data_IF_610770676621
#
_entry.id   IF_610770676621
#
_cell.length_a   1.000
_cell.length_b   1.000
_cell.length_c   1.000
_cell.angle_alpha   90.00
_cell.angle_beta   90.00
_cell.angle_gamma   90.00
#
_symmetry.space_group_name_H-M   'P 1'
#
loop_
_entity.id
_entity.type
_entity.pdbx_description
1 polymer ?
#
# COMPACT_ATOMS: atom_id res chain seq x y z
N UNK A 1 -15.63 -21.67 -10.36
CA UNK A 1 -13.74 -21.79 -10.08
C UNK A 1 -13.00 -22.40 -8.41
N UNK A 2 -12.86 -23.47 -8.64
CA UNK A 2 -12.14 -23.40 -7.53
C UNK A 2 -10.58 -22.78 -7.23
N UNK A 3 -10.09 -21.74 -6.25
CA UNK A 3 -9.31 -21.07 -6.54
C UNK A 3 -8.05 -22.34 -5.52
N UNK A 4 -6.93 -21.60 -6.02
CA UNK A 4 -5.57 -22.36 -6.09
C UNK A 4 -4.81 -22.02 -4.90
N UNK A 5 -4.91 -21.74 -3.53
CA UNK A 5 -4.06 -21.38 -2.91
C UNK A 5 -2.48 -21.35 -3.04
N UNK A 6 -1.80 -20.93 -3.19
CA UNK A 6 -0.24 -21.41 -2.69
C UNK A 6 0.04 -21.74 -1.66
N UNK A 7 0.59 -22.98 -1.74
CA UNK A 7 1.25 -23.45 -0.08
C UNK A 7 3.22 -23.27 -0.09
N UNK A 8 3.67 -23.57 0.86
CA UNK A 8 4.60 -22.95 1.23
C UNK A 8 5.84 -23.39 0.45
N UNK A 9 5.41 -25.12 0.21
CA UNK A 9 6.48 -26.00 -0.58
C UNK A 9 6.11 -25.79 -1.91
N UNK A 10 5.35 -24.54 -2.07
CA UNK A 10 5.54 -24.52 -4.22
C UNK A 10 5.61 -23.08 -4.27
N UNK A 11 6.26 -22.52 -3.47
CA UNK A 11 6.56 -21.19 -3.75
C UNK A 11 8.32 -21.58 -4.06
N UNK A 12 9.16 -20.95 -5.11
CA UNK A 12 9.89 -21.41 -5.77
C UNK A 12 10.29 -19.72 -5.88
N UNK A 13 11.05 -19.82 -4.73
CA UNK A 13 11.93 -18.27 -4.71
C UNK A 13 13.46 -18.36 -4.46
N UNK A 14 14.29 -17.26 -5.05
CA UNK A 14 15.76 -17.28 -4.57
C UNK A 14 15.71 -16.43 -3.31
N UNK A 15 14.62 -16.13 -2.52
CA UNK A 15 14.75 -15.10 -1.21
C UNK A 15 14.40 -15.99 -0.16
N UNK A 16 14.56 -17.29 -0.04
CA UNK A 16 13.80 -18.20 1.10
C UNK A 16 14.04 -17.82 2.23
N UNK A 17 14.98 -16.99 3.11
CA UNK A 17 15.17 -16.41 4.23
C UNK A 17 14.38 -15.78 4.52
N UNK A 18 13.83 -14.16 3.77
CA UNK A 18 13.66 -13.66 3.78
C UNK A 18 11.62 -14.15 3.75
N UNK A 19 11.29 -14.90 2.89
CA UNK A 19 9.71 -15.87 3.08
C UNK A 19 9.40 -16.25 4.16
N UNK A 20 10.57 -16.85 4.95
CA UNK A 20 10.41 -17.44 6.13
C UNK A 20 10.43 -16.43 7.44
N UNK A 21 11.15 -15.41 7.34
CA UNK A 21 11.40 -14.49 8.45
C UNK A 21 10.27 -13.42 8.31
N UNK A 22 9.24 -12.86 6.81
CA UNK A 22 8.01 -12.48 6.83
C UNK A 22 6.63 -12.75 7.35
N UNK A 23 6.96 -14.11 7.70
CA UNK A 23 6.22 -14.90 8.04
C UNK A 23 4.71 -15.50 6.93
N UNK A 24 5.10 -15.12 6.04
CA UNK A 24 3.90 -14.87 4.90
C UNK A 24 2.88 -16.32 4.86
N UNK A 25 3.43 -17.49 5.72
CA UNK A 25 2.75 -18.98 6.18
C UNK A 25 2.37 -18.94 7.58
N UNK A 26 2.96 -18.53 8.27
CA UNK A 26 2.27 -18.26 9.53
C UNK A 26 1.25 -17.79 10.33
N UNK A 27 0.29 -17.14 9.48
CA UNK A 27 -0.68 -16.16 10.17
C UNK A 27 -1.87 -17.15 9.63
N UNK A 28 -3.21 -17.29 10.15
CA UNK A 28 -4.44 -17.83 10.42
C UNK A 28 -5.04 -17.64 9.62
N UNK A 29 -5.33 -16.13 9.06
CA UNK A 29 -6.69 -15.71 8.55
C UNK A 29 -5.62 -14.63 7.12
N UNK A 30 -4.21 -15.35 6.83
CA UNK A 30 -3.64 -14.73 5.56
C UNK A 30 -3.38 -15.99 5.03
N UNK A 31 -3.64 -15.94 3.10
CA UNK A 31 -3.55 -17.05 2.40
C UNK A 31 -2.60 -16.16 1.27
N UNK A 32 -1.70 -16.72 0.50
CA UNK A 32 -1.46 -16.61 -0.27
C UNK A 32 -2.18 -17.33 -1.78
N UNK A 33 -2.27 -16.16 -2.26
CA UNK A 33 -3.11 -16.18 -3.91
C UNK A 33 -2.46 -16.57 -4.61
N UNK A 34 -0.90 -15.61 -4.91
CA UNK A 34 0.14 -15.71 -5.67
C UNK A 34 1.15 -15.27 -5.58
N UNK A 35 2.20 -15.75 -6.57
CA UNK A 35 3.53 -15.72 -5.94
C UNK A 35 4.49 -15.49 -7.50
N UNK A 36 5.02 -14.22 -7.53
CA UNK A 36 5.53 -14.19 -9.23
C UNK A 36 7.62 -13.53 -8.38
N UNK A 37 8.28 -14.16 -9.22
CA UNK A 37 9.53 -14.06 -9.31
C UNK A 37 10.38 -14.24 -10.44
N UNK A 38 9.97 -13.00 -11.60
CA UNK A 38 10.64 -12.96 -12.85
C UNK A 38 11.23 -11.31 -12.67
N UNK A 39 12.07 -11.38 -13.96
CA UNK A 39 12.91 -10.20 -14.68
C UNK A 39 13.43 -8.79 -12.89
N UNK A 40 13.76 -9.35 -11.94
CA UNK A 40 14.14 -8.78 -10.89
C UNK A 40 12.78 -7.48 -10.23
N UNK A 41 11.48 -8.88 -9.90
CA UNK A 41 10.27 -8.46 -10.02
C UNK A 41 10.03 -9.41 -8.65
N UNK A 42 9.32 -9.06 -7.49
CA UNK A 42 8.71 -9.96 -7.20
C UNK A 42 7.60 -9.21 -6.54
N UNK A 43 6.48 -10.23 -6.65
CA UNK A 43 5.20 -9.62 -6.82
C UNK A 43 4.15 -10.76 -5.72
N UNK A 44 3.32 -10.57 -4.82
CA UNK A 44 3.02 -11.42 -3.73
C UNK A 44 1.97 -10.96 -3.21
N UNK A 45 1.09 -11.87 -4.03
CA UNK A 45 -1.12 -11.52 -4.14
C UNK A 45 -1.41 -12.08 -3.16
N UNK A 46 -2.13 -11.43 -1.43
CA UNK A 46 -2.16 -11.67 -0.51
C UNK A 46 -3.54 -11.88 -0.69
N UNK A 47 -4.82 -12.01 0.34
CA UNK A 47 -5.90 -12.48 0.78
C UNK A 47 -6.03 -13.04 1.91
N UNK A 48 -6.92 -11.74 2.62
CA UNK A 48 -7.39 -12.00 4.19
C UNK A 48 -8.39 -12.26 4.20
N UNK A 49 -8.48 -12.91 5.66
CA UNK A 49 -9.81 -13.54 5.95
C UNK A 49 -10.56 -12.92 7.11
N UNK A 50 -11.73 -12.61 7.89
CA UNK A 50 -11.77 -12.52 9.13
C UNK A 50 -11.83 -11.04 9.33
N UNK A 51 -12.04 -9.87 8.32
CA UNK A 51 -12.06 -8.94 8.40
C UNK A 51 -10.70 -8.28 8.85
N UNK A 52 -11.21 -7.14 10.41
CA UNK A 52 -9.68 -6.57 11.18
C UNK A 52 -8.68 -7.57 11.26
N UNK A 53 -8.69 -8.72 12.23
CA UNK A 53 -7.71 -9.20 12.18
C UNK A 53 -6.85 -10.08 10.73
N UNK A 54 -7.61 -10.59 9.63
CA UNK A 54 -6.84 -10.66 8.65
C UNK A 54 -5.92 -9.49 7.93
N UNK A 55 -6.79 -8.34 8.23
CA UNK A 55 -6.18 -6.67 7.48
C UNK A 55 -4.97 -6.63 8.53
N UNK A 56 -4.86 -6.74 9.73
CA UNK A 56 -3.70 -7.29 10.72
C UNK A 56 -2.61 -8.27 10.55
N UNK A 57 -3.05 -9.03 10.18
CA UNK A 57 -1.89 -10.24 9.83
C UNK A 57 -1.49 -9.49 8.31
N UNK A 58 -2.36 -9.16 7.57
CA UNK A 58 -1.38 -8.59 6.27
C UNK A 58 -0.75 -7.49 6.62
N UNK A 59 -1.08 -6.39 7.59
CA UNK A 59 -0.19 -5.28 7.80
C UNK A 59 1.17 -5.78 8.39
N UNK A 60 1.04 -6.91 9.36
CA UNK A 60 2.18 -7.52 9.92
C UNK A 60 2.86 -7.68 9.19
N UNK A 61 2.60 -8.49 7.95
CA UNK A 61 3.73 -8.97 7.08
C UNK A 61 4.50 -7.89 6.07
N UNK A 62 3.59 -7.05 5.92
CA UNK A 62 4.31 -5.94 5.09
C UNK A 62 5.31 -4.77 6.43
N UNK A 63 5.26 -4.97 7.43
CA UNK A 63 6.02 -4.04 8.21
C UNK A 63 7.32 -5.48 8.88
N UNK A 64 6.83 -6.65 8.79
CA UNK A 64 7.86 -7.38 8.68
C UNK A 64 8.82 -7.51 7.36
N UNK A 65 8.36 -6.73 6.44
CA UNK A 65 9.64 -6.85 5.15
C UNK A 65 10.00 -5.92 5.42
N UNK A 66 9.45 -4.64 5.67
CA UNK A 66 10.19 -3.38 5.88
C UNK A 66 11.32 -3.31 6.88
N UNK A 67 11.26 -3.98 8.17
CA UNK A 67 12.00 -4.64 8.91
C UNK A 67 13.31 -5.21 8.63
N UNK A 68 13.13 -6.72 8.01
CA UNK A 68 13.81 -7.19 7.21
C UNK A 68 14.57 -6.92 6.74
N UNK A 69 14.16 -5.58 5.58
CA UNK A 69 15.06 -4.89 4.46
C UNK A 69 15.87 -3.34 5.41
N UNK A 70 15.64 -3.51 6.59
CA UNK A 70 16.53 -2.33 7.14
C UNK A 70 17.42 -3.20 8.20
N UNK A 71 17.30 -4.54 8.93
CA UNK A 71 18.22 -5.03 9.12
C UNK A 71 19.04 -5.93 8.19
N UNK A 72 19.02 -6.40 6.83
CA UNK A 72 19.82 -6.87 5.72
C UNK A 72 20.01 -6.06 4.44
N UNK A 73 20.28 -4.75 4.41
CA UNK A 73 20.35 -3.68 3.72
C UNK A 73 20.83 -4.29 2.04
N UNK A 74 22.00 -5.26 2.15
CA UNK A 74 22.58 -6.09 0.48
C UNK A 74 21.50 -6.98 0.56
N UNK A 75 20.51 -7.57 1.24
CA UNK A 75 19.95 -8.51 0.90
C UNK A 75 19.49 -8.41 -0.64
N UNK A 76 18.69 -7.62 -0.78
CA UNK A 76 18.04 -7.26 -2.21
C UNK A 76 19.10 -6.59 -3.36
N UNK A 77 18.67 -6.85 -4.56
CA UNK A 77 19.72 -5.80 -5.12
C UNK A 77 18.46 -4.16 -5.36
N UNK A 78 19.41 -3.30 -4.90
CA UNK A 78 18.92 -1.92 -5.44
C UNK A 78 17.77 -1.70 -5.96
N UNK A 79 17.78 -2.20 -6.88
CA UNK A 79 16.37 -1.72 -8.31
C UNK A 79 15.71 -3.12 -8.16
N UNK A 80 15.71 -3.87 -7.74
CA UNK A 80 14.51 -4.58 -7.39
C UNK A 80 12.79 -4.07 -7.40
N UNK A 81 12.45 -4.68 -7.94
CA UNK A 81 10.64 -4.30 -7.56
C UNK A 81 9.95 -4.86 -6.89
N UNK A 82 9.42 -4.83 -6.15
CA UNK A 82 8.30 -5.50 -5.00
C UNK A 82 7.03 -5.09 -4.30
N UNK A 83 6.26 -6.07 -4.86
CA UNK A 83 5.00 -5.36 -4.33
C UNK A 83 4.03 -6.33 -3.48
N UNK A 84 3.47 -5.98 -2.90
CA UNK A 84 1.94 -6.93 -2.52
C UNK A 84 1.21 -6.48 -2.68
N UNK A 85 0.21 -7.23 -3.08
CA UNK A 85 -1.17 -7.20 -3.60
C UNK A 85 -1.96 -7.90 -2.95
N UNK A 86 -2.91 -6.75 -2.33
CA UNK A 86 -4.28 -6.82 -1.00
C UNK A 86 -5.30 -7.21 -2.33
N UNK A 87 -5.18 -8.69 -2.81
CA UNK A 87 -6.27 -9.33 -3.42
C UNK A 87 -8.26 -10.00 -2.68
N UNK A 88 -9.06 -9.36 -2.73
CA UNK A 88 -10.47 -10.17 -2.58
C UNK A 88 -10.55 -11.55 -3.09
N UNK A 89 -11.50 -12.24 -2.68
CA UNK A 89 -12.30 -13.22 -3.48
C UNK A 89 -13.00 -12.99 -4.35
N UNK A 90 -12.75 -11.71 -5.15
CA UNK A 90 -13.52 -11.31 -6.10
C UNK A 90 -12.47 -10.32 -7.37
N UNK A 91 -11.07 -10.60 -7.32
CA UNK A 91 -10.03 -10.84 -7.21
C UNK A 91 -10.06 -8.75 -7.33
N UNK A 92 -10.63 -8.27 -6.89
CA UNK A 92 -10.91 -6.84 -6.64
C UNK A 92 -9.38 -6.51 -5.63
N UNK A 93 -8.62 -5.39 -6.11
CA UNK A 93 -7.17 -5.05 -5.30
C UNK A 93 -7.72 -3.89 -4.56
N UNK A 94 -7.91 -4.16 -2.77
CA UNK A 94 -8.56 -3.41 -2.17
C UNK A 94 -7.55 -2.18 -2.10
N UNK A 95 -6.05 -2.56 -1.71
CA UNK A 95 -4.40 -2.38 -1.79
C UNK A 95 -3.84 -2.58 -2.38
N UNK A 96 -2.56 -1.95 -2.56
CA UNK A 96 -1.13 -2.76 -3.13
C UNK A 96 -0.29 -1.63 -2.60
N UNK A 97 0.96 -2.14 -1.51
CA UNK A 97 2.42 -1.90 -1.41
C UNK A 97 3.16 -2.21 -2.69
N UNK A 98 3.86 -0.96 -2.37
CA UNK A 98 5.15 -1.04 -3.53
C UNK A 98 6.31 -0.40 -3.16
N UNK A 99 7.80 -0.65 -3.45
CA UNK A 99 8.92 -0.04 -3.15
C UNK A 99 8.99 1.34 -3.72
N UNK A 100 8.89 1.05 -5.15
CA UNK A 100 9.22 1.93 -6.48
C UNK A 100 7.57 2.27 -7.38
N UNK A 101 7.28 3.19 -7.88
CA UNK A 101 6.29 3.55 -8.81
C UNK A 101 6.95 3.30 -9.89
N UNK A 102 6.46 2.05 -10.72
CA UNK A 102 6.52 1.36 -11.20
C UNK A 102 5.42 1.97 -12.62
N UNK A 103 4.18 2.38 -11.93
CA UNK A 103 3.33 2.55 -12.72
C UNK A 103 2.79 3.87 -13.31
N UNK A 104 2.79 3.51 -14.40
CA UNK A 104 2.73 4.88 -15.26
C UNK A 104 1.41 6.23 -14.85
N UNK A 105 0.75 5.75 -13.63
CA UNK A 105 -0.52 6.68 -13.53
C UNK A 105 -0.14 8.08 -13.24
N UNK A 106 1.03 8.59 -12.90
CA UNK A 106 1.25 9.89 -12.16
C UNK A 106 3.12 9.83 -12.05
N UNK A 107 3.40 10.92 -12.66
CA UNK A 107 5.19 11.38 -12.74
C UNK A 107 5.11 11.03 -10.74
N UNK A 108 5.92 10.36 -10.35
CA UNK A 108 6.05 10.39 -8.70
C UNK A 108 7.19 10.85 -8.24
N UNK A 109 8.41 11.53 -9.20
CA UNK A 109 9.55 11.70 -8.71
C UNK A 109 9.78 12.89 -7.96
N UNK A 110 8.47 14.23 -8.25
CA UNK A 110 9.16 15.06 -7.19
C UNK A 110 8.66 14.79 -5.73
N UNK A 111 7.89 13.61 -5.22
CA UNK A 111 8.30 13.28 -4.49
C UNK A 111 10.19 13.20 -3.49
N UNK A 112 10.91 13.13 -4.44
CA UNK A 112 12.31 12.83 -4.31
C UNK A 112 12.44 11.80 -3.87
N UNK A 113 11.77 10.51 -3.73
CA UNK A 113 11.96 9.19 -3.10
C UNK A 113 13.65 8.59 -4.08
N UNK A 114 14.34 7.99 -2.79
CA UNK A 114 15.40 7.21 -3.36
C UNK A 114 14.62 5.70 -3.44
N UNK A 115 15.50 4.94 -5.02
CA UNK A 115 14.60 3.35 -4.96
C UNK A 115 15.64 2.86 -3.82
N UNK A 116 14.97 1.98 -3.30
CA UNK A 116 15.02 0.57 -2.11
C UNK A 116 14.11 -0.51 -2.26
N UNK A 117 14.68 -1.55 -1.18
CA UNK A 117 13.40 -2.74 -1.64
C UNK A 117 12.75 -2.10 -0.80
N UNK A 118 12.56 -1.48 0.50
CA UNK A 118 11.56 -1.26 1.73
C UNK A 118 10.13 -0.31 0.59
N UNK A 119 9.03 -1.35 1.18
CA UNK A 119 8.22 -1.00 0.69
C UNK A 119 7.64 0.46 0.96
N UNK A 120 8.03 1.51 -0.14
CA UNK A 120 7.58 3.35 0.60
C UNK A 120 5.84 3.76 0.17
N UNK A 121 4.87 3.11 -0.50
CA UNK A 121 3.72 3.50 -1.10
C UNK A 121 2.44 2.45 -0.61
N UNK A 122 1.62 2.96 -0.17
CA UNK A 122 0.15 1.83 -0.31
C UNK A 122 -0.53 2.94 -0.86
N UNK A 123 -0.76 2.49 -2.29
CA UNK A 123 -2.26 2.40 -2.94
C UNK A 123 -3.45 2.17 -2.56
N UNK A 124 -4.80 2.39 -1.85
CA UNK A 124 -5.86 1.81 -1.89
C UNK A 124 -7.06 2.41 -2.55
N UNK A 125 -7.98 1.70 -2.64
CA UNK A 125 -9.02 2.24 -3.71
C UNK A 125 -10.25 2.08 -2.19
N UNK A 126 -10.71 3.41 -1.46
CA UNK A 126 -11.52 3.74 -0.64
C UNK A 126 -12.77 3.23 -0.73
N UNK A 127 -13.50 3.28 -2.42
CA UNK A 127 -14.23 3.02 -2.32
C UNK A 127 -14.65 1.39 -1.59
N UNK A 128 -13.71 0.49 -2.35
CA UNK A 128 -14.11 -1.23 -2.04
C UNK A 128 -13.05 -1.54 -0.79
N UNK A 129 -12.56 -0.74 -0.23
CA UNK A 129 -11.79 -1.23 1.07
C UNK A 129 -12.24 -1.02 2.63
N UNK A 130 -13.66 -1.45 2.31
CA UNK A 130 -14.68 -1.24 3.69
C UNK A 130 -14.12 -2.09 5.16
N UNK A 131 -13.31 -2.66 4.77
CA UNK A 131 -12.22 -3.28 6.33
C UNK A 131 -11.15 -2.51 6.83
N UNK A 132 -10.72 -1.80 5.79
CA UNK A 132 -9.35 -1.47 5.77
C UNK A 132 -9.20 0.37 6.07
N UNK A 133 -10.69 0.76 5.91
CA UNK A 133 -11.21 1.93 6.52
C UNK A 133 -11.56 2.29 7.53
N UNK A 134 -12.25 0.93 8.60
CA UNK A 134 -12.45 1.35 10.13
C UNK A 134 -11.28 1.38 10.71
N UNK A 135 -11.71 2.52 11.43
CA UNK A 135 -10.20 2.67 12.89
C UNK A 135 -9.82 1.22 13.64
N UNK A 136 -8.57 0.46 13.62
CA UNK A 136 -8.26 -0.40 14.01
C UNK A 136 -7.01 -0.56 15.41
N UNK A 137 -7.27 0.44 16.38
CA UNK A 137 -6.15 0.66 17.47
C UNK A 137 -5.24 -0.20 17.50
N UNK A 138 -4.92 -1.34 17.23
CA UNK A 138 -3.86 -2.11 16.64
C UNK A 138 -3.13 -2.66 15.70
N UNK A 139 -3.72 -1.69 14.68
CA UNK A 139 -3.08 -1.87 13.28
C UNK A 139 -2.03 -0.73 13.13
N UNK A 140 -0.77 -0.82 13.24
CA UNK A 140 0.45 0.11 12.94
C UNK A 140 0.88 -0.40 11.51
N UNK A 141 1.43 1.10 10.57
CA UNK A 141 1.68 0.71 9.19
C UNK A 141 3.37 1.50 9.02
N UNK A 142 4.21 0.90 8.81
CA UNK A 142 5.13 1.80 8.61
C UNK A 142 5.71 2.00 7.11
N UNK A 143 4.04 3.22 6.56
CA UNK A 143 4.49 3.42 5.10
C UNK A 143 5.14 4.60 4.95
N UNK A 144 5.43 5.84 3.99
CA UNK A 144 5.69 6.91 4.33
C UNK A 144 4.62 7.59 3.36
N UNK A 145 4.65 6.72 2.08
CA UNK A 145 3.38 7.60 0.97
C UNK A 145 2.07 6.81 0.83
N UNK A 146 0.90 7.53 1.22
CA UNK A 146 -0.37 6.70 1.26
C UNK A 146 -1.05 7.66 -0.36
N UNK A 147 -1.69 6.62 -0.62
CA UNK A 147 -2.03 6.79 -2.26
C UNK A 147 -3.14 6.38 -2.09
N UNK A 148 -4.32 7.48 -2.03
CA UNK A 148 -6.11 7.24 -1.83
C UNK A 148 -6.48 7.45 -3.20
N UNK A 149 -7.19 6.45 -3.31
CA UNK A 149 -7.80 6.43 -4.70
C UNK A 149 -9.48 6.50 -4.45
N UNK A 150 -9.98 7.32 -5.46
CA UNK A 150 -11.76 7.25 -5.63
C UNK A 150 -12.30 7.80 -6.51
N UNK A 151 -13.58 7.96 -7.22
CA UNK A 151 -14.19 8.76 -7.68
C UNK A 151 -14.76 10.02 -7.26
N UNK A 152 -14.69 10.36 -6.67
CA UNK A 152 -15.18 11.23 -5.51
C UNK A 152 -14.29 11.48 -4.14
N UNK A 153 -14.44 12.14 -3.58
CA UNK A 153 -14.09 12.75 -2.13
C UNK A 153 -14.92 12.08 -1.34
N UNK A 154 -14.63 10.48 -0.85
CA UNK A 154 -15.05 10.04 0.42
C UNK A 154 -15.53 10.81 1.63
N UNK A 155 -16.57 10.47 2.50
CA UNK A 155 -17.37 10.78 4.04
C UNK A 155 -15.77 10.45 4.95
N UNK A 156 -16.05 11.62 5.67
CA UNK A 156 -14.67 11.47 6.61
C UNK A 156 -14.54 10.22 7.33
N UNK A 157 -15.45 9.47 7.78
CA UNK A 157 -15.06 8.44 8.58
C UNK A 157 -14.10 7.36 7.79
N UNK A 158 -14.67 7.47 6.43
CA UNK A 158 -13.52 6.38 5.37
C UNK A 158 -11.92 6.92 5.28
N UNK A 159 -11.58 8.42 6.25
CA UNK A 159 -10.10 8.83 6.18
C UNK A 159 -9.38 7.89 7.55
N UNK A 160 -10.75 7.55 8.67
CA UNK A 160 -10.01 7.04 9.75
C UNK A 160 -9.19 6.36 9.92
N UNK A 161 -8.50 5.31 8.79
CA UNK A 161 -7.43 4.32 8.67
C UNK A 161 -5.96 5.04 8.33
N UNK A 162 -5.89 6.46 8.43
CA UNK A 162 -4.80 7.33 8.04
C UNK A 162 -4.44 7.16 9.58
N UNK A 163 -4.72 7.02 10.84
CA UNK A 163 -4.08 6.77 12.24
C UNK A 163 -3.14 5.63 12.20
N UNK A 164 -3.60 4.34 11.61
CA UNK A 164 -2.43 3.55 11.01
C UNK A 164 -1.22 3.91 11.03
N UNK A 165 -1.07 4.99 10.43
CA UNK A 165 0.62 5.13 9.57
C UNK A 165 1.39 6.02 10.78
N UNK A 166 2.38 5.54 11.41
CA UNK A 166 2.91 6.62 12.40
C UNK A 166 4.33 7.74 11.43
N UNK A 167 4.75 6.81 10.08
CA UNK A 167 5.64 7.47 9.96
C UNK A 167 5.19 8.05 8.36
N UNK A 168 4.16 8.28 8.09
CA UNK A 168 3.57 8.84 6.97
C UNK A 168 4.29 10.00 7.01
N UNK A 169 4.82 10.72 5.68
CA UNK A 169 5.54 11.96 4.83
C UNK A 169 4.61 12.49 4.37
N UNK A 170 3.83 11.24 3.26
CA UNK A 170 3.54 12.29 1.93
C UNK A 170 1.69 11.63 2.16
N UNK A 171 1.05 12.06 1.79
CA UNK A 171 -0.11 11.67 1.43
C UNK A 171 -1.27 12.47 0.00
N UNK A 172 -1.30 11.50 -0.93
CA UNK A 172 -1.73 11.70 -2.53
C UNK A 172 -2.97 10.88 -2.07
N UNK A 173 -4.36 12.16 -2.99
CA UNK A 173 -5.78 11.91 -2.94
C UNK A 173 -5.79 11.96 -4.53
N UNK A 174 -6.38 10.98 -5.43
CA UNK A 174 -6.93 11.36 -6.90
C UNK A 174 -8.44 10.51 -6.19
N UNK A 175 -9.36 11.88 -6.30
CA UNK A 175 -10.69 12.07 -6.37
C UNK A 175 -11.29 12.28 -7.35
N UNK A 176 -10.75 12.45 -8.66
CA UNK A 176 -11.40 13.29 -9.74
C UNK A 176 -11.18 14.72 -9.60
N UNK A 177 -11.71 15.61 -10.62
CA UNK A 177 -11.81 16.98 -10.35
C UNK A 177 -12.54 17.58 -9.13
N UNK A 178 -12.02 17.86 -8.05
CA UNK A 178 -12.27 18.87 -7.19
C UNK A 178 -12.37 20.30 -7.08
N UNK A 179 -13.82 20.90 -6.17
CA UNK A 179 -13.73 22.28 -6.10
C UNK A 179 -12.65 22.85 -5.57
N UNK A 180 -12.18 23.45 -5.74
CA UNK A 180 -11.04 24.60 -4.24
C UNK A 180 -10.93 24.08 -2.88
N UNK A 181 -12.33 24.50 -2.90
CA UNK A 181 -12.70 24.68 -1.49
C UNK A 181 -12.94 22.77 -0.83
N UNK A 182 -13.17 22.01 -1.95
CA UNK A 182 -13.34 20.18 -1.33
C UNK A 182 -12.30 19.88 -1.31
N UNK A 183 -11.38 20.57 -2.13
CA UNK A 183 -9.75 20.33 -1.84
C UNK A 183 -8.56 20.66 -0.51
N UNK A 184 -9.48 21.62 -0.37
CA UNK A 184 -8.98 22.02 1.17
C UNK A 184 -9.89 21.11 2.79
N UNK A 185 -11.30 20.84 1.75
CA UNK A 185 -11.55 20.11 3.21
C UNK A 185 -10.98 18.77 3.52
N UNK A 186 -10.55 18.02 2.01
CA UNK A 186 -9.89 17.13 1.94
C UNK A 186 -8.62 16.92 3.18
N UNK A 187 -8.16 18.51 2.78
CA UNK A 187 -6.95 18.32 3.55
C UNK A 187 -6.68 18.28 4.87
N UNK A 188 -7.84 19.44 5.16
CA UNK A 188 -8.35 19.23 6.79
C UNK A 188 -8.39 18.14 7.68
N UNK A 189 -8.99 17.41 6.40
CA UNK A 189 -9.58 15.82 7.13
C UNK A 189 -8.33 15.32 6.74
N UNK A 190 -7.25 15.57 6.37
CA UNK A 190 -6.21 14.25 6.42
C UNK A 190 -5.48 14.91 7.47
N UNK A 191 -5.16 16.66 7.85
CA UNK A 191 -4.49 16.77 8.67
C UNK A 191 -4.94 16.50 10.29
N UNK A 192 -6.32 16.20 9.97
CA UNK A 192 -6.68 15.90 11.50
C UNK A 192 -6.28 14.57 11.93
N UNK A 193 -5.71 13.49 10.55
CA UNK A 193 -5.49 12.55 11.44
C UNK A 193 -3.86 12.46 11.50
N UNK A 194 -3.30 13.35 10.17
CA UNK A 194 -1.94 12.83 10.12
C UNK A 194 -0.98 14.60 10.00
N UNK A 195 -0.83 15.16 11.11
CA UNK A 195 -0.63 16.33 11.30
C UNK A 195 0.94 17.57 10.17
N UNK A 196 1.54 16.58 10.20
CA UNK A 196 2.81 16.56 9.87
C UNK A 196 3.63 16.49 7.82
N UNK A 197 2.16 15.95 7.32
CA UNK A 197 2.30 15.24 5.88
C UNK A 197 2.21 16.57 5.32
N UNK A 198 2.60 16.27 4.00
CA UNK A 198 2.58 17.02 2.80
C UNK A 198 1.52 16.41 1.95
N UNK A 199 0.87 17.20 1.53
CA UNK A 199 -0.52 16.63 0.67
C UNK A 199 -0.76 17.02 -0.64
N UNK A 200 -0.66 15.92 -1.44
CA UNK A 200 -0.65 15.88 -3.04
C UNK A 200 -2.30 15.92 -3.92
N UNK A 201 -2.59 16.34 -4.63
CA UNK A 201 -3.49 15.90 -5.53
C UNK A 201 -3.32 15.66 -7.08
N UNK A 202 -3.31 14.22 -7.80
CA UNK A 202 -3.47 14.04 -9.05
C UNK A 202 -4.32 14.84 -9.51
N UNK A 203 -3.65 15.60 -10.88
CA UNK A 203 -4.69 16.63 -12.12
C UNK A 203 -4.16 16.09 -13.17
N UNK A 204 -5.07 16.66 -14.01
CA UNK A 204 -4.85 16.01 -15.89
C UNK A 204 -4.59 17.54 -16.41
N UNK A 205 -2.68 17.23 -16.39
CA UNK A 205 -2.50 18.43 -17.75
C UNK A 205 -2.24 18.06 -18.84
N UNK A 206 -3.11 18.24 -20.02
CA UNK A 206 -2.17 18.10 -21.59
C UNK A 206 -2.80 16.13 -21.62
N UNK A 207 -3.77 15.85 -21.02
CA UNK A 207 -3.81 14.63 -20.99
C UNK A 207 -2.81 13.24 -20.23
N UNK A 208 -1.59 13.96 -19.55
CA UNK A 208 -0.90 13.35 -18.63
C UNK A 208 -1.04 14.06 -17.27
N UNK A 209 -1.28 12.69 -16.13
CA UNK A 209 -1.29 13.04 -14.68
C UNK A 209 -0.55 13.59 -14.03
N UNK A 210 -0.69 14.29 -13.69
CA UNK A 210 0.61 15.20 -12.69
C UNK A 210 0.32 15.70 -11.03
N UNK A 211 1.17 15.35 -9.85
CA UNK A 211 0.97 15.14 -9.13
C UNK A 211 0.67 17.36 -8.61
N UNK A 212 -0.29 17.89 -8.04
CA UNK A 212 -0.04 19.27 -7.62
C UNK A 212 0.14 19.27 -6.29
N UNK A 213 1.46 19.83 -5.39
CA UNK A 213 0.94 20.52 -4.18
C UNK A 213 0.14 20.74 -3.46
N UNK A 214 -0.19 20.83 -2.13
CA UNK A 214 -1.66 21.23 -1.60
C UNK A 214 -0.95 21.95 -0.69
N UNK A 215 -0.17 21.40 0.19
CA UNK A 215 0.54 21.81 1.80
C UNK A 215 1.71 20.95 1.66
#
# INVERSE_FOLDING_TARGET
NTRHYVHKYSIRTSYKEWIDQIGIFSHDNLKVSGYREENNKIELELEYENGAKGYKELCEVVNAHNKFVDENPDYFPNDIDILVINTSPSEYVSSTFYNQTTDALCDYSILGRRNTAKLQYMTINIRGADTETLPIDEIIIDIPVIVMKCSYAPSKDKYSFLSEFKNAEQVIFDFGELSSNDKTKVCDIIHSYLADVEIYTVISVDRENRLERLF
#
